data_IF_649400742978
#
_entry.id   IF_649400742978
#
_cell.length_a   1.000
_cell.length_b   1.000
_cell.length_c   1.000
_cell.angle_alpha   90.00
_cell.angle_beta   90.00
_cell.angle_gamma   90.00
#
_symmetry.space_group_name_H-M   'P 1'
#
loop_
_entity.id
_entity.type
_entity.pdbx_description
1 polymer ?
#
# COMPACT_ATOMS: atom_id res chain seq x y z
N UNK A 1 -23.83 10.10 12.97
CA UNK A 1 -22.30 9.52 12.57
C UNK A 1 -22.22 9.40 11.26
N UNK A 2 -20.93 9.95 10.53
CA UNK A 2 -20.54 10.35 9.35
C UNK A 2 -19.74 9.30 8.57
N UNK A 3 -20.56 8.09 8.01
CA UNK A 3 -19.80 7.13 7.29
C UNK A 3 -18.98 7.38 6.33
N UNK A 4 -18.07 6.68 6.14
CA UNK A 4 -16.70 6.86 5.68
C UNK A 4 -16.94 6.08 4.40
N UNK A 5 -17.10 7.08 3.64
CA UNK A 5 -16.56 6.42 1.75
C UNK A 5 -15.39 6.77 1.65
N UNK A 6 -15.48 5.01 1.06
CA UNK A 6 -14.02 4.37 0.62
C UNK A 6 -13.69 5.36 -0.80
N UNK A 7 -12.58 5.20 -1.13
CA UNK A 7 -12.20 6.19 -1.87
C UNK A 7 -12.67 6.09 -3.70
N UNK A 8 -13.10 6.34 -4.24
CA UNK A 8 -13.44 6.43 -5.78
C UNK A 8 -12.01 5.78 -6.85
N UNK A 9 -11.01 6.41 -6.59
CA UNK A 9 -10.05 5.86 -7.12
C UNK A 9 -8.94 5.79 -6.10
N UNK A 10 -7.75 4.87 -6.18
CA UNK A 10 -6.52 4.76 -5.44
C UNK A 10 -5.61 5.26 -6.79
N UNK A 11 -4.44 6.16 -6.52
CA UNK A 11 -2.84 6.27 -6.69
C UNK A 11 -1.75 6.17 -6.17
N UNK A 12 -0.40 5.83 -6.56
CA UNK A 12 0.63 5.42 -6.34
C UNK A 12 1.35 6.47 -6.78
N UNK A 13 2.24 7.12 -5.91
CA UNK A 13 3.61 7.45 -6.72
C UNK A 13 4.54 6.85 -6.93
N UNK A 14 4.86 6.13 -7.91
CA UNK A 14 6.13 5.13 -8.54
C UNK A 14 7.04 5.38 -7.80
N UNK A 15 7.58 7.16 -7.39
CA UNK A 15 9.10 7.17 -5.97
C UNK A 15 8.70 7.01 -5.05
N UNK A 16 7.42 7.02 -4.49
CA UNK A 16 7.15 5.76 -3.19
C UNK A 16 7.40 4.40 -2.87
N UNK A 17 7.00 3.88 -4.62
CA UNK A 17 7.40 2.59 -4.55
C UNK A 17 8.94 2.16 -4.59
N UNK A 18 9.47 3.25 -5.52
CA UNK A 18 11.09 3.03 -5.88
C UNK A 18 11.91 3.35 -4.85
N UNK A 19 11.60 4.67 -3.68
CA UNK A 19 12.32 5.14 -3.31
C UNK A 19 12.52 4.89 -1.72
N UNK A 20 11.31 3.95 -1.33
CA UNK A 20 10.77 3.62 -0.14
C UNK A 20 10.63 2.06 0.07
N UNK A 21 9.65 1.82 -0.74
CA UNK A 21 8.89 -0.01 -0.28
C UNK A 21 9.87 -0.57 -0.99
N UNK A 22 11.25 -0.34 -2.35
CA UNK A 22 12.26 -1.29 -2.98
C UNK A 22 13.39 -0.90 -2.37
N UNK A 23 13.79 0.21 -2.16
CA UNK A 23 14.84 0.77 -1.33
C UNK A 23 15.51 0.20 -0.29
N UNK A 24 16.28 -0.43 -0.23
CA UNK A 24 17.45 -1.40 1.04
C UNK A 24 18.30 -0.14 1.28
N UNK A 25 18.41 0.85 0.55
CA UNK A 25 18.84 2.09 1.44
C UNK A 25 18.26 2.91 2.25
N UNK A 26 16.89 3.11 2.29
CA UNK A 26 16.05 3.93 3.07
C UNK A 26 15.93 3.91 4.45
N UNK A 27 16.72 4.20 5.34
CA UNK A 27 16.23 4.25 6.75
C UNK A 27 15.52 3.99 7.20
N UNK A 28 14.20 3.99 7.10
CA UNK A 28 13.35 3.74 7.67
C UNK A 28 12.54 2.53 6.84
N UNK A 29 12.92 2.53 5.84
CA UNK A 29 12.38 1.72 4.78
C UNK A 29 12.94 0.20 4.51
N UNK A 30 14.35 0.07 4.51
CA UNK A 30 14.71 -1.11 4.79
C UNK A 30 14.14 -2.69 4.76
N UNK A 31 13.62 -2.47 5.57
CA UNK A 31 12.88 -3.36 6.23
C UNK A 31 11.60 -4.20 5.51
N UNK A 32 10.26 -2.85 4.64
CA UNK A 32 9.70 -3.13 3.85
C UNK A 32 10.86 -3.71 2.58
N UNK A 33 11.62 -2.75 2.03
CA UNK A 33 12.15 -3.52 1.19
C UNK A 33 13.00 -4.94 0.94
N UNK A 34 13.47 -5.24 2.17
CA UNK A 34 13.88 -6.44 2.27
C UNK A 34 12.51 -7.43 1.95
N UNK A 35 11.64 -7.53 2.45
CA UNK A 35 10.49 -8.59 2.71
C UNK A 35 10.16 -8.56 1.23
N UNK A 36 9.64 -7.29 0.54
CA UNK A 36 9.33 -7.55 -0.93
C UNK A 36 10.03 -7.95 -2.04
N UNK A 37 11.02 -7.89 -2.10
CA UNK A 37 12.41 -8.13 -2.39
C UNK A 37 12.23 -9.68 -2.25
N UNK A 38 12.22 -9.92 -1.27
CA UNK A 38 12.23 -11.53 -1.07
C UNK A 38 11.09 -12.49 -1.78
N UNK A 39 9.89 -11.34 -2.44
CA UNK A 39 8.58 -12.15 -3.02
C UNK A 39 8.81 -11.90 -4.44
N UNK A 40 10.32 -11.74 -4.77
CA UNK A 40 10.09 -11.40 -6.12
C UNK A 40 9.90 -9.95 -6.43
N UNK A 41 9.63 -9.16 -5.93
CA UNK A 41 9.72 -7.88 -6.63
C UNK A 41 10.88 -6.96 -7.17
N UNK A 42 11.52 -6.07 -7.91
CA UNK A 42 12.24 -5.77 -8.29
C UNK A 42 12.02 -4.40 -8.56
N UNK A 43 13.68 -3.64 -7.54
CA UNK A 43 13.67 -2.47 -8.11
C UNK A 43 13.99 -1.81 -9.17
N UNK A 44 14.31 -2.48 -10.32
CA UNK A 44 13.90 -1.56 -11.44
C UNK A 44 12.57 -2.16 -12.00
N UNK A 45 11.52 -2.61 -11.59
CA UNK A 45 10.03 -3.19 -12.26
C UNK A 45 9.38 -2.53 -10.81
N UNK A 46 9.25 -0.83 -9.97
CA UNK A 46 8.50 -0.97 -9.13
C UNK A 46 6.62 -0.96 -9.64
N UNK A 47 6.60 -0.87 -10.78
CA UNK A 47 5.35 -0.84 -11.58
C UNK A 47 4.38 -2.51 -10.96
N UNK A 48 5.49 -3.50 -10.79
CA UNK A 48 4.68 -4.75 -10.98
C UNK A 48 4.10 -4.78 -9.30
N UNK A 49 4.92 -4.06 -8.33
CA UNK A 49 4.73 -3.58 -7.04
C UNK A 49 3.15 -2.82 -6.59
N UNK A 50 3.51 -2.01 -7.59
CA UNK A 50 1.89 -0.86 -7.44
C UNK A 50 0.79 -1.70 -7.92
N UNK A 51 0.67 -2.43 -9.13
CA UNK A 51 -0.23 -3.06 -9.44
C UNK A 51 -0.59 -4.49 -8.20
N UNK A 52 0.15 -5.20 -7.80
CA UNK A 52 -0.29 -5.90 -6.63
C UNK A 52 -0.91 -5.27 -5.82
N UNK A 53 -0.14 -3.99 -5.09
CA UNK A 53 -1.05 -3.20 -4.65
C UNK A 53 -2.29 -2.49 -4.48
N UNK A 54 -2.87 -2.49 -5.77
CA UNK A 54 -3.78 -2.00 -6.43
C UNK A 54 -4.62 -2.80 -6.33
N UNK A 55 -4.56 -4.43 -6.64
CA UNK A 55 -5.24 -5.29 -6.39
C UNK A 55 -5.19 -5.97 -4.80
N UNK A 56 -4.36 -5.97 -4.11
CA UNK A 56 -4.84 -6.14 -2.64
C UNK A 56 -5.32 -4.83 -2.00
N UNK A 57 -5.75 -3.35 -2.39
CA UNK A 57 -6.34 -2.62 -1.69
C UNK A 57 -7.90 -2.71 -2.29
N UNK A 58 -8.54 -3.88 -1.80
CA UNK A 58 -9.94 -3.87 -2.60
C UNK A 58 -10.61 -4.49 -1.07
N UNK A 59 -12.30 -4.08 -1.37
CA UNK A 59 -13.26 -4.03 -0.71
C UNK A 59 -13.30 -5.30 0.71
N UNK A 60 -12.48 -6.13 0.14
CA UNK A 60 -12.87 -7.64 1.11
C UNK A 60 -11.37 -7.69 2.13
N UNK A 61 -10.31 -7.02 1.91
CA UNK A 61 -9.49 -6.49 2.86
C UNK A 61 -9.62 -5.21 3.68
N UNK A 62 -10.98 -4.74 3.54
CA UNK A 62 -10.97 -3.31 4.57
C UNK A 62 -10.84 -3.47 6.00
N UNK A 63 -9.43 -3.56 6.66
CA UNK A 63 -9.80 -3.83 7.80
C UNK A 63 -9.80 -2.89 9.11
N UNK A 64 -9.38 -1.54 8.47
CA UNK A 64 -10.11 -0.43 9.41
C UNK A 64 -9.83 0.86 8.54
N UNK A 65 -11.27 1.72 8.67
CA UNK A 65 -11.20 3.41 8.37
C UNK A 65 -11.62 4.02 9.59
N UNK A 66 -10.59 5.54 9.14
CA UNK A 66 -10.31 6.40 10.35
C UNK A 66 -10.44 7.62 9.97
N UNK A 67 -11.65 8.94 10.46
CA UNK A 67 -10.84 10.26 10.29
C UNK A 67 -9.91 10.72 10.79
N UNK A 68 -8.98 11.12 10.55
CA UNK A 68 -7.97 11.98 10.98
C UNK A 68 -7.94 13.67 10.64
N UNK A 69 -7.00 14.49 10.81
CA UNK A 69 -6.77 16.39 10.89
C UNK A 69 -6.36 15.35 9.25
N UNK A 70 -5.64 15.27 8.89
CA UNK A 70 -4.72 15.09 7.35
C UNK A 70 -6.24 14.34 6.26
N UNK A 71 -7.29 14.01 6.83
CA UNK A 71 -8.29 13.36 5.47
C UNK A 71 -8.56 11.82 6.79
N UNK A 72 -9.49 11.02 5.72
CA UNK A 72 -9.37 9.46 5.94
C UNK A 72 -8.25 8.69 5.78
N UNK A 73 -7.93 7.80 6.78
CA UNK A 73 -7.00 6.65 6.40
C UNK A 73 -7.75 5.43 6.16
N UNK A 74 -7.38 4.79 5.36
CA UNK A 74 -7.67 3.93 4.73
C UNK A 74 -6.71 2.17 5.32
N UNK A 75 -7.10 1.23 5.44
CA UNK A 75 -6.13 -0.21 6.56
C UNK A 75 -6.28 -1.48 5.46
N UNK A 76 -5.79 -1.36 4.72
CA UNK A 76 -6.30 -3.17 3.86
C UNK A 76 -5.50 -3.96 4.55
N UNK A 77 -6.29 -5.04 4.83
CA UNK A 77 -4.72 -6.38 5.34
C UNK A 77 -5.69 -7.71 4.65
N UNK A 78 -5.01 -8.39 4.48
CA UNK A 78 -4.79 -9.66 3.20
C UNK A 78 -3.66 -10.02 2.75
N UNK A 79 -4.02 -11.09 1.88
CA UNK A 79 -3.28 -11.84 1.21
C UNK A 79 -2.88 -10.57 -0.34
N UNK A 80 -1.62 -10.85 -0.43
CA UNK A 80 -1.32 -10.29 -1.81
C UNK A 80 -0.53 -10.91 -2.65
N UNK A 81 -0.81 -10.44 -3.78
CA UNK A 81 -0.33 -11.70 -4.95
C UNK A 81 1.20 -10.93 -5.62
N UNK A 82 2.49 -12.37 -5.58
CA UNK A 82 3.43 -11.58 -5.69
C UNK A 82 3.93 -12.33 -6.76
N UNK A 83 5.33 -11.59 -7.59
CA UNK A 83 5.82 -12.35 -8.65
C UNK A 83 6.27 -14.03 -8.12
N UNK A 84 6.65 -14.28 -7.29
CA UNK A 84 7.35 -15.78 -7.04
C UNK A 84 7.10 -15.18 -5.50
N UNK A 85 6.82 -17.33 -5.41
CA UNK A 85 7.02 -17.07 -4.07
C UNK A 85 5.60 -17.05 -3.36
N UNK A 86 5.76 -17.22 -2.01
CA UNK A 86 4.29 -17.05 -1.02
C UNK A 86 3.41 -15.98 -1.39
N UNK A 87 1.62 -16.12 -1.06
CA UNK A 87 1.12 -14.97 -1.05
C UNK A 87 0.80 -14.69 0.41
N UNK A 88 1.59 -13.36 0.68
CA UNK A 88 2.15 -13.19 2.22
C UNK A 88 0.90 -12.19 2.14
N UNK A 89 0.10 -12.75 3.57
CA UNK A 89 -0.95 -11.44 4.39
C UNK A 89 0.26 -9.86 4.52
N UNK A 90 -0.63 -9.15 4.09
CA UNK A 90 0.32 -7.84 4.20
C UNK A 90 -0.90 -6.61 4.67
N UNK A 91 -0.10 -5.48 5.00
CA UNK A 91 -0.67 -4.36 5.54
C UNK A 91 -0.70 -3.13 4.27
N UNK A 92 -1.43 -2.64 4.05
CA UNK A 92 -1.57 -1.29 3.11
C UNK A 92 -2.35 -0.05 3.94
N UNK A 93 -1.82 0.72 3.75
CA UNK A 93 -2.10 2.06 4.48
C UNK A 93 -2.38 2.82 3.54
N UNK A 94 -3.95 3.69 3.22
CA UNK A 94 -3.88 4.96 2.43
C UNK A 94 -4.74 5.69 2.91
N UNK A 95 -4.47 7.10 2.32
CA UNK A 95 -5.26 8.39 3.12
C UNK A 95 -6.22 9.21 1.97
N UNK A 96 -7.34 8.97 1.83
CA UNK A 96 -7.72 10.27 1.31
C UNK A 96 -7.56 11.29 1.37
N UNK A 97 -7.07 12.56 1.08
CA UNK A 97 -7.16 14.11 1.64
C UNK A 97 -8.55 14.58 2.28
N UNK A 98 -8.42 15.68 2.59
CA UNK A 98 -9.87 16.04 2.79
C UNK A 98 -10.08 16.94 1.13
N UNK A 99 -11.86 17.26 0.86
CA UNK A 99 -12.21 17.09 -0.19
C UNK A 99 -11.89 16.45 -1.47
N UNK A 100 -11.02 15.35 -1.45
CA UNK A 100 -10.43 14.50 -2.44
C UNK A 100 -11.35 13.37 -2.26
N UNK A 101 -11.81 12.55 -3.44
CA UNK A 101 -12.14 10.74 -3.17
C UNK A 101 -10.74 9.87 -3.57
N UNK A 102 -10.01 10.20 -4.04
CA UNK A 102 -8.92 9.89 -4.49
C UNK A 102 -7.95 9.32 -3.06
N UNK A 103 -7.74 7.49 -3.33
CA UNK A 103 -6.57 7.41 -2.18
C UNK A 103 -4.96 7.75 -2.26
N UNK A 104 -4.52 7.80 -1.54
CA UNK A 104 -2.66 8.19 -1.80
C UNK A 104 -2.46 7.02 -0.87
N UNK A 105 -1.12 5.99 -1.48
CA UNK A 105 -0.20 5.20 -0.58
C UNK A 105 0.61 5.83 0.20
N UNK A 106 0.54 5.72 1.56
CA UNK A 106 0.96 6.06 2.84
C UNK A 106 2.75 4.74 2.63
N UNK A 107 1.83 3.45 3.18
CA UNK A 107 3.11 2.30 3.50
C UNK A 107 2.03 0.84 3.10
N UNK A 108 3.43 0.22 2.62
CA UNK A 108 2.81 -1.52 2.92
C UNK A 108 3.74 -1.99 3.61
N UNK A 109 3.69 -2.82 4.43
CA UNK A 109 4.23 -3.93 4.84
C UNK A 109 3.37 -5.48 5.46
N UNK A 110 4.64 -6.16 5.98
CA UNK A 110 3.37 -7.45 6.16
C UNK A 110 3.68 -7.94 7.25
N UNK A 111 2.55 -7.92 7.93
CA UNK A 111 1.53 -8.75 8.62
C UNK A 111 2.07 -9.56 10.10
#
# INVERSE_FOLDING_TARGET
MTTLQAPSALIIDVAKIRDYLLNRAHPVGRAKAAFFLSCGFKEGRPEELADSLFEHASAGHVARSMQTPFGAKWVFEGPMKTPSGPVPAIRSVWIVRQNTSVGELVTAYKV
#
